data_IF_792100147488
#
_entry.id   IF_792100147488
#
_cell.length_a   1.000
_cell.length_b   1.000
_cell.length_c   1.000
_cell.angle_alpha   90.00
_cell.angle_beta   90.00
_cell.angle_gamma   90.00
#
_symmetry.space_group_name_H-M   'P 1'
#
loop_
_entity.id
_entity.type
_entity.pdbx_description
1 polymer ?
#
# COMPACT_ATOMS: atom_id res chain seq x y z
N UNK A 1 -67.60 4.89 -0.45
CA UNK A 1 -66.11 4.15 -0.67
C UNK A 1 -65.16 5.09 -0.62
N UNK A 2 -64.43 6.36 -0.97
CA UNK A 2 -63.24 6.51 -0.77
C UNK A 2 -62.85 7.16 0.07
N UNK A 3 -63.37 6.97 1.28
CA UNK A 3 -62.86 7.73 2.63
C UNK A 3 -62.01 6.40 3.56
N UNK A 4 -62.54 5.30 3.47
CA UNK A 4 -61.74 3.82 3.87
C UNK A 4 -60.30 4.20 3.55
N UNK A 5 -60.16 4.20 2.26
CA UNK A 5 -58.84 3.97 1.41
C UNK A 5 -57.82 5.15 2.14
N UNK A 6 -58.30 6.39 2.30
CA UNK A 6 -57.61 7.84 2.88
C UNK A 6 -57.24 7.58 4.44
N UNK A 7 -57.80 6.61 4.68
CA UNK A 7 -57.60 6.60 6.92
C UNK A 7 -56.48 5.40 6.36
N UNK A 8 -56.65 4.82 5.55
CA UNK A 8 -55.80 3.26 6.01
C UNK A 8 -54.34 4.58 5.19
N UNK A 9 -54.42 4.57 4.25
CA UNK A 9 -53.05 5.71 3.90
C UNK A 9 -52.44 6.41 4.53
N UNK A 10 -53.03 7.43 5.25
CA UNK A 10 -52.72 8.49 6.65
C UNK A 10 -52.16 6.96 7.67
N UNK A 11 -53.04 6.27 8.20
CA UNK A 11 -52.23 5.20 9.61
C UNK A 11 -50.70 4.50 8.67
N UNK A 12 -51.02 4.31 7.53
CA UNK A 12 -49.67 3.49 7.08
C UNK A 12 -48.38 4.58 6.65
N UNK A 13 -48.84 5.87 6.12
CA UNK A 13 -47.80 6.76 6.57
C UNK A 13 -47.12 7.29 7.83
N UNK A 14 -48.28 7.14 8.75
CA UNK A 14 -47.95 7.45 10.12
C UNK A 14 -46.94 5.83 10.78
N UNK A 15 -47.19 5.28 10.39
CA UNK A 15 -46.47 3.93 10.65
C UNK A 15 -45.28 3.69 10.13
N UNK A 16 -44.65 4.31 8.82
CA UNK A 16 -43.56 4.25 8.21
C UNK A 16 -42.74 5.87 8.62
N UNK A 17 -43.44 6.82 8.84
CA UNK A 17 -42.57 7.55 9.43
C UNK A 17 -42.16 7.23 11.06
N UNK A 18 -42.93 6.25 12.12
CA UNK A 18 -42.68 5.93 13.38
C UNK A 18 -41.34 5.24 12.98
N UNK A 19 -41.62 3.96 12.52
CA UNK A 19 -40.38 3.10 11.31
C UNK A 19 -39.00 3.36 10.96
N UNK A 20 -39.22 4.97 10.12
CA UNK A 20 -38.15 5.65 9.86
C UNK A 20 -37.53 5.99 11.12
N UNK A 21 -38.13 7.07 11.94
CA UNK A 21 -37.49 7.38 13.61
C UNK A 21 -36.83 6.22 14.42
N UNK A 22 -37.50 5.87 14.29
CA UNK A 22 -36.65 4.90 15.31
C UNK A 22 -35.73 3.96 14.47
N UNK A 23 -35.38 3.55 13.38
CA UNK A 23 -34.39 3.05 12.92
C UNK A 23 -32.93 4.66 12.71
N UNK A 24 -33.60 5.58 12.13
CA UNK A 24 -32.71 6.77 12.62
C UNK A 24 -32.30 7.33 14.77
N UNK A 25 -33.20 6.82 15.36
CA UNK A 25 -32.34 6.83 16.42
C UNK A 25 -31.52 5.63 17.03
N UNK A 26 -31.60 4.14 16.44
CA UNK A 26 -30.87 3.09 16.57
C UNK A 26 -29.43 3.37 15.91
N UNK A 27 -29.49 3.83 14.22
CA UNK A 27 -28.38 4.56 13.79
C UNK A 27 -27.40 5.34 14.67
N UNK A 28 -28.25 6.47 15.17
CA UNK A 28 -27.45 7.54 16.13
C UNK A 28 -26.17 6.94 17.17
N UNK A 29 -27.60 5.29 17.17
CA UNK A 29 -26.80 5.05 18.89
C UNK A 29 -25.71 4.28 18.73
N UNK A 30 -26.11 3.57 17.32
CA UNK A 30 -24.65 2.80 16.81
C UNK A 30 -23.54 3.81 16.70
N UNK A 31 -23.37 4.71 15.62
CA UNK A 31 -22.49 5.78 15.48
C UNK A 31 -21.93 6.02 16.98
N UNK A 32 -22.85 6.73 17.66
CA UNK A 32 -22.05 6.88 19.35
C UNK A 32 -21.49 6.03 19.33
N UNK A 33 -21.76 4.71 19.63
CA UNK A 33 -21.31 3.44 20.33
C UNK A 33 -20.39 3.10 20.17
N UNK A 34 -19.90 3.10 18.45
CA UNK A 34 -18.55 3.03 17.48
C UNK A 34 -17.55 4.07 18.39
N UNK A 35 -18.36 5.09 17.93
CA UNK A 35 -16.96 6.51 18.45
C UNK A 35 -16.87 6.33 19.98
N UNK A 36 -17.58 6.02 20.51
CA UNK A 36 -17.17 6.32 21.95
C UNK A 36 -16.14 4.70 22.58
N UNK A 37 -16.26 3.43 21.57
CA UNK A 37 -15.95 2.68 22.14
C UNK A 37 -14.61 2.29 21.08
N UNK A 38 -14.24 2.57 20.33
CA UNK A 38 -13.40 2.47 19.41
C UNK A 38 -13.00 3.51 18.36
N UNK A 39 -11.75 3.55 17.69
CA UNK A 39 -10.87 4.48 16.96
C UNK A 39 -11.16 3.92 15.78
N UNK A 40 -11.63 4.50 14.62
CA UNK A 40 -11.42 3.54 13.46
C UNK A 40 -10.73 4.47 12.42
N UNK A 41 -10.19 3.90 11.30
CA UNK A 41 -9.51 4.80 10.73
C UNK A 41 -9.37 3.69 9.05
N UNK A 42 -9.92 4.32 8.02
CA UNK A 42 -9.85 3.45 6.93
C UNK A 42 -8.04 3.66 6.42
N UNK A 43 -7.61 2.40 6.54
CA UNK A 43 -6.38 2.52 6.02
C UNK A 43 -6.23 2.65 4.12
N UNK A 44 -5.96 3.38 3.81
CA UNK A 44 -5.69 3.59 1.92
C UNK A 44 -4.77 2.71 1.70
N UNK A 45 -4.00 2.16 2.10
CA UNK A 45 -2.59 1.10 1.54
C UNK A 45 -2.95 0.01 1.83
N UNK A 46 -3.69 -0.69 2.84
CA UNK A 46 -4.59 -1.96 2.63
C UNK A 46 -5.83 -2.01 2.22
N UNK A 47 -6.72 -0.91 1.87
CA UNK A 47 -8.13 -1.17 1.45
C UNK A 47 -9.32 -1.52 2.31
N UNK A 48 -8.93 -1.60 3.93
CA UNK A 48 -9.57 -1.52 4.80
C UNK A 48 -9.86 -1.06 5.71
N UNK A 49 -10.79 -1.17 6.98
CA UNK A 49 -10.87 -0.68 8.22
C UNK A 49 -10.05 -1.28 9.29
N UNK A 50 -9.09 -0.21 9.75
CA UNK A 50 -8.50 -0.81 11.02
C UNK A 50 -9.31 -0.15 12.13
N UNK A 51 -9.09 -0.73 13.60
CA UNK A 51 -9.85 -0.39 14.42
C UNK A 51 -8.64 -0.94 15.53
N UNK A 52 -8.98 -0.06 17.14
CA UNK A 52 -7.90 -0.36 18.21
C UNK A 52 -9.50 -0.02 19.11
N UNK A 53 -9.09 -0.01 20.07
CA UNK A 53 -10.16 0.33 21.62
C UNK A 53 -9.88 1.89 21.53
N UNK A 54 -10.94 2.93 21.84
CA UNK A 54 -10.83 4.39 22.26
C UNK A 54 -10.15 4.56 23.03
N UNK A 55 -9.08 5.16 23.43
CA UNK A 55 -8.01 5.84 24.09
C UNK A 55 -6.77 4.29 24.69
N UNK A 56 -7.04 3.38 23.94
CA UNK A 56 -6.09 2.10 23.81
C UNK A 56 -4.92 2.84 23.39
N UNK A 57 -3.34 2.54 23.64
CA UNK A 57 -1.93 2.40 23.05
C UNK A 57 -2.06 1.19 22.32
N UNK A 58 -2.72 0.00 22.16
CA UNK A 58 -2.59 -1.00 21.32
C UNK A 58 -2.60 -0.70 19.88
N UNK A 59 -1.78 -1.15 19.15
CA UNK A 59 -1.88 -1.02 17.43
C UNK A 59 -2.90 -1.17 17.23
N UNK A 60 -3.66 -0.44 15.66
CA UNK A 60 -4.63 -0.78 14.77
C UNK A 60 -4.49 -2.44 14.06
N UNK A 61 -5.56 -2.66 14.51
CA UNK A 61 -5.75 -4.09 13.52
C UNK A 61 -6.62 -4.22 12.84
N UNK A 62 -6.37 -4.61 11.39
CA UNK A 62 -7.82 -4.89 10.56
C UNK A 62 -8.81 -5.43 10.45
N UNK A 63 -9.95 -5.06 10.79
CA UNK A 63 -11.64 -5.13 11.21
C UNK A 63 -11.87 -5.91 10.05
N UNK A 64 -11.37 -7.55 10.52
CA UNK A 64 -12.22 -9.03 9.75
C UNK A 64 -13.27 -8.92 9.89
N UNK A 65 -14.26 -10.05 9.65
CA UNK A 65 -15.55 -10.44 9.69
C UNK A 65 -15.69 -10.75 11.38
N UNK A 66 -14.34 -11.36 11.67
CA UNK A 66 -14.88 -12.18 13.36
C UNK A 66 -14.71 -10.87 14.02
N UNK A 67 -14.07 -9.19 13.98
CA UNK A 67 -13.66 -8.56 15.04
C UNK A 67 -15.39 -7.64 14.52
N UNK A 68 -16.04 -7.74 13.44
CA UNK A 68 -17.33 -6.86 13.11
C UNK A 68 -18.50 -7.77 13.77
N UNK A 69 -18.14 -9.18 14.19
CA UNK A 69 -19.32 -10.43 14.54
C UNK A 69 -19.43 -9.69 15.73
N UNK A 70 -18.06 -9.46 16.15
CA UNK A 70 -17.79 -9.39 18.13
C UNK A 70 -18.23 -7.88 18.12
N UNK A 71 -18.36 -7.10 17.42
CA UNK A 71 -19.24 -5.24 17.72
C UNK A 71 -20.26 -5.75 17.38
N UNK A 72 -20.62 -6.20 16.47
CA UNK A 72 -22.40 -6.54 16.36
C UNK A 72 -23.00 -7.25 17.91
N UNK A 73 -22.25 -8.57 18.38
CA UNK A 73 -22.81 -8.87 19.59
C UNK A 73 -22.46 -7.71 20.34
N UNK A 74 -21.57 -7.37 20.84
CA UNK A 74 -20.97 -6.41 21.76
C UNK A 74 -22.22 -4.75 21.44
N UNK A 75 -22.93 -4.61 20.46
CA UNK A 75 -23.21 -3.10 20.40
C UNK A 75 -25.39 -4.10 20.77
N UNK A 76 -25.13 -5.07 20.66
CA UNK A 76 -27.13 -5.71 20.93
C UNK A 76 -26.90 -5.78 22.54
N UNK A 77 -25.81 -6.59 22.99
CA UNK A 77 -25.47 -6.73 24.47
C UNK A 77 -25.88 -4.77 25.24
N UNK A 78 -24.93 -4.11 24.69
CA UNK A 78 -25.56 -3.11 25.01
C UNK A 78 -26.92 -2.50 24.36
N UNK A 79 -27.86 -2.89 23.92
CA UNK A 79 -29.24 -2.59 23.88
C UNK A 79 -29.54 -2.12 22.29
N UNK A 80 -28.47 -1.95 21.43
CA UNK A 80 -28.58 -1.33 20.13
C UNK A 80 -29.10 -2.11 19.38
N UNK A 81 -29.99 -2.43 18.50
CA UNK A 81 -30.49 -3.91 17.80
C UNK A 81 -29.72 -3.19 16.21
N UNK A 82 -28.28 -3.22 16.44
CA UNK A 82 -27.81 -3.00 14.83
C UNK A 82 -27.57 -4.56 14.57
N UNK A 83 -27.46 -4.65 13.23
CA UNK A 83 -27.38 -5.63 11.76
C UNK A 83 -26.16 -5.49 11.34
N UNK A 84 -25.05 -6.38 11.33
CA UNK A 84 -23.55 -6.79 10.83
C UNK A 84 -23.78 -6.08 9.55
N UNK A 85 -25.01 -5.36 8.59
CA UNK A 85 -24.85 -5.02 7.73
C UNK A 85 -24.68 -3.42 7.87
N UNK A 86 -25.53 -2.33 9.08
CA UNK A 86 -25.06 -1.75 9.37
C UNK A 86 -23.93 -1.35 9.88
N UNK A 87 -23.10 -1.84 10.80
CA UNK A 87 -21.64 -1.53 11.24
C UNK A 87 -20.67 -1.95 9.74
N UNK A 88 -21.06 -2.48 8.93
CA UNK A 88 -20.17 -2.93 7.35
C UNK A 88 -20.08 -1.70 6.62
N UNK A 89 -21.49 -0.92 6.25
CA UNK A 89 -21.89 0.49 6.01
C UNK A 89 -21.01 1.54 6.66
N UNK A 90 -21.06 1.44 8.17
CA UNK A 90 -20.45 2.48 8.59
C UNK A 90 -19.29 2.27 8.29
N UNK A 91 -18.11 1.24 8.59
CA UNK A 91 -16.95 1.52 8.34
C UNK A 91 -16.45 1.61 6.50
N UNK A 92 -17.22 1.59 6.02
CA UNK A 92 -17.19 1.39 4.70
C UNK A 92 -17.60 3.07 4.11
N UNK A 93 -17.89 4.12 5.01
CA UNK A 93 -17.97 5.29 4.67
C UNK A 93 -17.44 6.03 4.79
N UNK A 94 -17.49 7.42 4.54
CA UNK A 94 -16.63 8.91 4.66
C UNK A 94 -16.97 9.45 6.40
N UNK A 95 -17.59 8.59 7.42
CA UNK A 95 -17.60 8.44 8.51
C UNK A 95 -16.18 8.30 9.28
N UNK A 96 -15.42 6.99 8.52
CA UNK A 96 -14.56 6.59 9.00
C UNK A 96 -13.36 7.31 8.28
N UNK A 97 -12.20 7.78 8.68
CA UNK A 97 -11.57 8.78 8.06
C UNK A 97 -10.02 8.10 7.78
N UNK A 98 -10.19 8.54 6.21
CA UNK A 98 -9.14 7.99 5.62
C UNK A 98 -7.59 8.29 6.43
N UNK A 99 -7.12 7.02 5.80
CA UNK A 99 -5.60 7.00 6.89
C UNK A 99 -4.66 6.45 5.73
N UNK A 100 -3.77 7.17 5.31
CA UNK A 100 -2.47 6.80 4.61
C UNK A 100 -1.47 6.71 5.33
N UNK A 101 -0.67 5.27 5.83
CA UNK A 101 0.60 5.11 6.98
C UNK A 101 1.81 5.81 6.02
N UNK A 102 1.61 5.45 4.71
CA UNK A 102 3.05 6.78 4.48
C UNK A 102 2.77 7.68 4.24
N UNK A 103 2.04 8.40 3.96
CA UNK A 103 1.93 9.81 4.62
C UNK A 103 2.42 10.63 5.92
N UNK A 104 1.75 9.59 6.74
CA UNK A 104 1.96 9.88 8.03
C UNK A 104 3.15 9.65 8.89
N UNK A 105 4.05 8.62 8.15
CA UNK A 105 5.46 8.41 8.12
C UNK A 105 6.33 8.88 7.74
N UNK A 106 6.08 9.43 6.28
CA UNK A 106 6.83 10.64 5.91
C UNK A 106 6.91 12.20 6.37
N UNK A 107 4.99 12.85 7.30
CA UNK A 107 5.25 13.72 6.98
C UNK A 107 5.46 14.03 8.83
N UNK A 108 5.38 12.83 9.52
CA UNK A 108 6.05 12.69 10.72
C UNK A 108 7.73 13.21 10.55
N UNK A 109 8.32 12.97 9.70
CA UNK A 109 9.66 13.18 9.54
C UNK A 109 10.14 14.79 8.59
N UNK A 110 9.71 15.42 8.58
CA UNK A 110 9.36 16.48 8.01
C UNK A 110 10.33 17.58 9.00
N UNK A 111 11.40 17.97 7.98
CA UNK A 111 11.96 19.00 8.88
C UNK A 111 13.48 18.20 9.73
N UNK A 112 13.55 16.88 10.24
CA UNK A 112 14.07 15.95 10.94
C UNK A 112 15.36 15.35 10.51
N UNK A 113 15.86 16.00 8.68
CA UNK A 113 16.89 15.46 8.35
C UNK A 113 18.24 16.39 8.76
N UNK A 114 19.34 15.71 9.48
CA UNK A 114 20.82 16.31 9.97
C UNK A 114 21.52 16.60 8.86
N UNK A 115 21.00 16.79 6.99
CA UNK A 115 21.61 17.47 6.50
C UNK A 115 23.18 16.35 5.56
N UNK A 116 23.00 15.08 6.53
CA UNK A 116 24.22 13.70 5.95
C UNK A 116 23.27 13.60 5.07
N UNK A 117 24.21 12.93 3.58
CA UNK A 117 23.75 12.10 2.91
C UNK A 117 23.82 10.30 3.27
N UNK A 118 22.55 10.17 4.03
CA UNK A 118 21.78 8.51 4.07
C UNK A 118 21.98 7.38 3.66
N UNK A 119 21.45 8.10 2.30
CA UNK A 119 21.21 7.17 1.17
C UNK A 119 21.87 7.07 0.68
N UNK A 120 23.18 7.71 0.20
CA UNK A 120 24.12 7.35 -0.33
C UNK A 120 25.66 6.42 0.36
N UNK A 121 25.35 6.76 2.17
CA UNK A 121 25.65 5.68 3.08
C UNK A 121 25.25 4.14 2.59
N UNK A 122 24.04 4.07 2.59
CA UNK A 122 23.06 2.80 2.43
C UNK A 122 24.07 2.49 0.81
N UNK A 123 23.95 2.99 0.10
CA UNK A 123 24.31 2.91 -1.17
C UNK A 123 25.98 2.05 -0.93
N UNK A 124 26.78 3.10 -0.70
CA UNK A 124 28.26 2.36 -0.13
C UNK A 124 28.17 1.06 0.52
N UNK A 125 26.94 0.67 1.47
CA UNK A 125 27.16 -0.72 1.72
C UNK A 125 26.68 -2.06 0.65
N UNK A 126 26.55 -1.83 -0.62
CA UNK A 126 26.72 -3.10 -2.26
C UNK A 126 28.42 -2.55 -2.53
N UNK A 127 28.93 -3.28 -2.44
CA UNK A 127 30.81 -3.11 -2.69
C UNK A 127 30.06 -3.57 -4.17
N UNK A 128 30.78 -2.66 -5.75
CA UNK A 128 31.05 -2.59 -6.58
C UNK A 128 31.91 -1.63 -7.21
N UNK A 129 32.22 -2.51 -8.68
CA UNK A 129 33.23 -1.37 -9.24
C UNK A 129 32.70 -0.13 -9.74
N UNK A 130 31.08 0.31 -9.74
CA UNK A 130 30.41 1.40 -10.59
C UNK A 130 30.49 2.87 -9.84
N UNK A 131 31.46 3.53 -10.24
CA UNK A 131 31.76 4.86 -9.13
C UNK A 131 30.32 5.48 -9.25
N UNK A 132 29.59 5.59 -10.00
CA UNK A 132 27.94 6.20 -10.07
C UNK A 132 27.14 5.30 -9.30
N UNK A 133 27.63 4.56 -8.83
CA UNK A 133 26.29 3.44 -8.75
C UNK A 133 25.60 4.62 -6.73
N UNK A 134 26.71 5.13 -6.60
CA UNK A 134 26.15 6.05 -4.99
C UNK A 134 24.95 6.88 -5.81
N UNK A 135 25.40 7.66 -6.46
CA UNK A 135 24.26 8.74 -7.27
C UNK A 135 23.22 8.53 -8.16
N UNK A 136 23.16 7.26 -8.82
CA UNK A 136 22.24 6.58 -9.04
C UNK A 136 21.44 6.06 -8.38
N UNK A 137 21.67 5.39 -7.57
CA UNK A 137 20.56 4.47 -6.49
C UNK A 137 20.12 6.10 -5.30
N UNK A 138 20.98 6.77 -5.13
CA UNK A 138 20.29 8.31 -4.80
C UNK A 138 18.95 8.94 -5.20
N UNK A 139 19.50 8.95 -6.35
CA UNK A 139 18.31 9.85 -7.51
C UNK A 139 17.00 8.52 -7.23
N UNK A 140 17.36 7.09 -7.58
CA UNK A 140 16.27 6.61 -7.48
C UNK A 140 15.30 6.51 -6.19
N UNK A 141 15.91 6.32 -5.70
CA UNK A 141 15.71 6.39 -3.79
C UNK A 141 14.91 7.45 -3.73
N UNK A 142 15.15 8.72 -4.21
CA UNK A 142 14.19 9.78 -4.13
C UNK A 142 12.98 9.68 -4.91
N UNK A 143 13.41 9.46 -6.39
CA UNK A 143 12.46 9.22 -7.00
C UNK A 143 11.04 8.14 -6.76
N UNK A 144 11.60 7.21 -5.89
CA UNK A 144 10.72 6.35 -5.04
C UNK A 144 9.82 6.84 -4.53
N UNK A 145 9.90 7.37 -3.51
CA UNK A 145 9.23 8.49 -2.44
C UNK A 145 8.74 9.31 -2.85
N UNK A 146 9.27 10.07 -4.38
CA UNK A 146 8.71 11.41 -4.61
C UNK A 146 7.09 10.35 -5.12
N UNK A 147 7.67 9.09 -5.82
CA UNK A 147 6.40 8.51 -6.34
C UNK A 147 4.85 8.37 -5.65
N UNK A 148 5.21 7.70 -3.82
CA UNK A 148 4.66 7.72 -2.83
C UNK A 148 3.38 9.00 -2.70
N UNK A 149 4.63 9.73 -2.62
CA UNK A 149 3.75 11.52 -2.36
C UNK A 149 3.07 11.75 -3.13
N UNK A 150 2.85 10.87 -4.28
CA UNK A 150 2.19 11.25 -5.32
C UNK A 150 2.76 12.68 -6.95
N UNK A 151 3.45 12.91 -6.28
CA UNK A 151 4.67 14.19 -6.99
C UNK A 151 4.87 14.39 -8.27
N UNK A 152 4.96 13.23 -9.02
CA UNK A 152 4.43 13.10 -10.29
C UNK A 152 3.25 12.37 -10.96
N UNK A 153 2.61 12.77 -11.41
CA UNK A 153 1.30 12.29 -11.76
C UNK A 153 1.43 11.56 -13.54
N UNK A 154 2.57 12.48 -13.85
CA UNK A 154 2.60 11.67 -15.74
C UNK A 154 3.87 10.14 -15.76
N UNK A 155 4.25 10.48 -14.77
CA UNK A 155 5.30 9.46 -14.90
C UNK A 155 5.99 8.67 -13.67
N UNK A 156 5.91 7.08 -14.12
CA UNK A 156 5.79 6.63 -12.77
C UNK A 156 7.96 6.42 -12.56
N UNK A 157 8.24 5.92 -11.96
CA UNK A 157 9.72 5.51 -11.40
C UNK A 157 9.91 4.48 -12.24
N UNK A 158 10.46 4.91 -13.28
CA UNK A 158 10.76 3.77 -15.03
C UNK A 158 12.08 3.27 -14.88
N UNK A 159 13.02 3.66 -13.53
CA UNK A 159 14.67 2.88 -13.74
C UNK A 159 14.40 2.42 -12.34
N UNK A 160 14.91 0.89 -12.85
CA UNK A 160 15.13 0.07 -11.46
C UNK A 160 16.49 -0.25 -11.41
N UNK A 161 17.51 -0.16 -9.80
CA UNK A 161 18.24 -1.06 -9.58
C UNK A 161 18.62 -2.04 -10.09
N UNK A 162 19.43 -3.05 -10.67
CA UNK A 162 19.46 -4.76 -10.33
C UNK A 162 20.82 -4.91 -9.97
N UNK A 163 20.82 -5.91 -9.02
CA UNK A 163 21.77 -6.38 -8.47
C UNK A 163 22.20 -7.54 -8.77
N UNK A 164 23.84 -7.59 -9.13
CA UNK A 164 23.62 -8.77 -9.83
C UNK A 164 25.14 -9.46 -9.02
N UNK A 165 24.94 -10.71 -8.68
CA UNK A 165 25.93 -11.60 -7.83
C UNK A 165 25.92 -12.61 -7.75
N UNK A 166 26.66 -13.99 -7.47
CA UNK A 166 26.33 -15.39 -6.85
C UNK A 166 25.26 -15.09 -5.72
N UNK A 167 25.09 -16.15 -5.14
CA UNK A 167 24.20 -16.75 -3.91
C UNK A 167 24.56 -16.54 -3.11
N UNK A 168 24.23 -16.30 -2.09
CA UNK A 168 24.46 -15.41 -0.61
C UNK A 168 25.06 -14.33 -0.47
N UNK A 169 25.25 -13.39 -1.33
CA UNK A 169 25.81 -11.97 -1.31
C UNK A 169 24.87 -10.87 -0.57
N UNK A 170 23.69 -11.47 0.01
CA UNK A 170 22.95 -10.96 0.79
C UNK A 170 21.84 -9.75 0.25
N UNK A 171 21.47 -9.86 -0.99
CA UNK A 171 20.58 -9.17 -2.42
C UNK A 171 19.23 -8.88 -1.61
N UNK A 172 18.62 -9.86 -1.91
CA UNK A 172 17.34 -10.28 -1.18
C UNK A 172 16.68 -9.25 0.38
N UNK A 173 17.77 -9.28 1.00
CA UNK A 173 18.36 -8.88 2.39
C UNK A 173 18.18 -7.32 2.26
N UNK A 174 19.01 -6.98 1.61
CA UNK A 174 19.29 -5.52 1.03
C UNK A 174 17.71 -5.07 0.62
N UNK A 175 17.44 -5.60 -0.54
CA UNK A 175 15.73 -5.06 -0.92
C UNK A 175 15.17 -4.95 0.34
N UNK A 176 15.05 -6.11 0.90
CA UNK A 176 13.96 -6.33 1.95
C UNK A 176 14.28 -4.69 3.15
N UNK A 177 15.39 -4.74 3.57
CA UNK A 177 16.05 -3.69 4.13
C UNK A 177 15.98 -2.36 4.19
N UNK A 178 15.30 -2.23 2.56
CA UNK A 178 15.41 -0.93 2.34
C UNK A 178 14.15 0.07 3.15
N UNK A 179 12.77 -1.22 2.91
CA UNK A 179 11.90 -0.47 4.22
C UNK A 179 11.96 -0.42 5.44
N UNK A 180 11.89 0.82 6.40
CA UNK A 180 11.14 0.65 7.68
C UNK A 180 10.14 -0.58 7.91
N UNK A 181 10.18 -1.50 9.06
CA UNK A 181 9.48 -1.97 9.59
C UNK A 181 7.92 -1.48 9.09
N UNK A 182 7.42 -0.58 9.72
CA UNK A 182 6.56 0.21 9.73
C UNK A 182 5.87 0.23 8.37
N UNK A 183 6.48 0.07 7.18
CA UNK A 183 6.39 0.12 5.81
C UNK A 183 6.90 -1.48 5.07
N UNK A 184 6.99 -2.15 5.85
CA UNK A 184 7.32 -3.90 5.52
C UNK A 184 5.69 -4.16 4.65
N UNK A 185 4.74 -3.98 5.18
CA UNK A 185 3.33 -4.16 4.55
C UNK A 185 3.53 -4.40 2.58
N UNK A 186 4.44 -2.78 2.78
CA UNK A 186 4.62 -3.05 1.11
C UNK A 186 5.28 -3.13 0.34
N UNK A 187 6.27 -4.45 0.95
CA UNK A 187 7.30 -4.87 0.29
C UNK A 187 6.73 -6.12 -0.34
N UNK A 188 7.08 -6.52 -1.55
CA UNK A 188 6.77 -7.52 -2.80
C UNK A 188 7.78 -8.29 -3.16
N UNK A 189 8.04 -9.61 -2.73
CA UNK A 189 9.31 -10.37 -3.81
C UNK A 189 8.65 -11.86 -4.09
N UNK A 190 7.40 -11.80 -4.06
CA UNK A 190 6.85 -13.24 -4.95
C UNK A 190 6.00 -12.74 -5.97
N UNK A 191 6.26 -11.86 -7.07
CA UNK A 191 5.31 -11.31 -8.13
C UNK A 191 5.83 -12.03 -9.18
N UNK A 192 4.59 -12.81 -9.58
CA UNK A 192 4.30 -13.77 -10.93
C UNK A 192 3.96 -12.77 -11.84
N UNK A 193 5.41 -12.33 -13.16
CA UNK A 193 4.75 -11.23 -13.85
C UNK A 193 4.26 -12.26 -15.15
N UNK A 194 3.74 -12.98 -15.19
CA UNK A 194 3.26 -13.91 -15.89
C UNK A 194 2.09 -13.01 -16.10
N UNK A 195 0.99 -13.18 -15.03
CA UNK A 195 -0.32 -12.47 -14.88
C UNK A 195 -0.03 -10.94 -14.92
N UNK A 196 -0.62 -10.37 -15.57
CA UNK A 196 -0.70 -8.67 -15.69
C UNK A 196 -1.55 -8.34 -14.87
N UNK A 197 -2.80 -8.73 -14.88
CA UNK A 197 -4.07 -7.96 -13.84
C UNK A 197 -2.85 -8.27 -12.29
N UNK A 198 -2.77 -9.17 -11.97
CA UNK A 198 -1.89 -9.30 -10.45
C UNK A 198 -0.83 -8.62 -10.12
N UNK A 199 -0.07 -7.95 -11.62
CA UNK A 199 0.93 -7.15 -11.55
C UNK A 199 0.90 -5.70 -11.46
N UNK A 200 -0.35 -5.30 -12.09
CA UNK A 200 -0.94 -4.18 -11.97
C UNK A 200 -1.32 -3.77 -10.59
N UNK A 201 -2.55 -4.82 -10.00
CA UNK A 201 -2.87 -4.77 -8.68
C UNK A 201 -1.76 -4.60 -7.61
N UNK A 202 -0.88 -5.49 -7.99
CA UNK A 202 0.21 -4.86 -6.83
C UNK A 202 1.34 -3.49 -6.65
N UNK A 203 1.41 -3.02 -8.22
CA UNK A 203 1.76 -1.49 -8.48
C UNK A 203 0.75 -0.87 -7.66
N UNK A 204 -0.37 -1.12 -7.49
CA UNK A 204 -1.19 0.06 -6.36
C UNK A 204 -1.05 -0.13 -5.05
N UNK A 205 -0.60 -1.79 -4.45
CA UNK A 205 -0.70 -2.05 -3.09
C UNK A 205 0.64 -1.76 -2.73
N UNK A 206 1.64 -2.51 -3.36
CA UNK A 206 3.11 -2.39 -2.80
C UNK A 206 3.65 -1.30 -2.87
N UNK A 207 4.77 -0.53 -1.92
CA UNK A 207 5.55 0.27 -2.12
C UNK A 207 6.51 0.47 -3.05
N UNK A 208 7.94 -1.09 -2.96
CA UNK A 208 8.74 -1.59 -3.39
C UNK A 208 8.10 -3.06 -4.09
N UNK A 209 8.51 -3.26 -5.15
CA UNK A 209 8.60 -4.59 -5.53
C UNK A 209 9.88 -5.01 -5.98
N UNK A 210 10.33 -6.32 -5.70
CA UNK A 210 11.65 -6.63 -6.01
C UNK A 210 11.29 -7.67 -7.06
N UNK A 211 11.88 -7.70 -8.49
CA UNK A 211 11.97 -8.56 -9.19
C UNK A 211 12.89 -9.97 -9.20
N UNK A 212 12.48 -10.88 -7.85
CA UNK A 212 13.79 -11.71 -7.96
C UNK A 212 14.15 -12.03 -9.33
N UNK A 213 15.23 -13.26 -9.23
CA UNK A 213 15.68 -13.81 -10.19
C UNK A 213 15.27 -13.40 -11.54
N UNK A 214 15.75 -12.50 -11.92
CA UNK A 214 15.50 -11.37 -13.19
C UNK A 214 15.68 -12.18 -14.42
N UNK A 215 16.68 -13.03 -14.29
CA UNK A 215 17.32 -13.64 -15.71
C UNK A 215 16.29 -14.71 -15.88
N UNK A 216 15.29 -15.16 -15.25
CA UNK A 216 14.24 -16.70 -15.10
C UNK A 216 13.55 -16.11 -16.05
N UNK A 217 13.26 -14.48 -16.20
CA UNK A 217 12.26 -13.74 -16.93
C UNK A 217 12.27 -14.25 -18.09
N UNK A 218 11.56 -14.49 -19.21
CA UNK A 218 11.35 -14.79 -20.63
C UNK A 218 11.70 -13.75 -21.47
N UNK A 219 13.10 -13.14 -22.32
CA UNK A 219 13.42 -12.12 -22.78
C UNK A 219 12.16 -11.31 -23.45
N UNK A 220 11.29 -11.92 -23.80
CA UNK A 220 9.82 -11.24 -24.12
C UNK A 220 9.18 -10.36 -23.23
N UNK A 221 8.94 -11.09 -22.20
CA UNK A 221 8.68 -10.22 -20.85
C UNK A 221 9.41 -9.46 -20.16
N UNK A 222 10.70 -9.48 -20.58
CA UNK A 222 11.59 -8.55 -19.87
C UNK A 222 11.92 -7.45 -20.54
N UNK A 223 11.15 -7.55 -21.86
CA UNK A 223 11.02 -6.56 -23.11
C UNK A 223 9.84 -5.91 -23.62
N UNK A 224 8.84 -6.89 -23.81
CA UNK A 224 7.26 -5.98 -23.80
C UNK A 224 6.88 -5.26 -22.55
N UNK A 225 7.12 -7.02 -21.43
CA UNK A 225 6.17 -6.10 -20.10
C UNK A 225 6.66 -5.10 -19.61
N UNK A 226 7.68 -5.24 -18.78
CA UNK A 226 8.21 -4.14 -17.51
C UNK A 226 8.49 -2.86 -18.92
N UNK A 227 9.36 -2.72 -20.03
CA UNK A 227 9.24 -1.51 -21.15
C UNK A 227 8.11 -0.78 -20.41
N UNK A 228 6.83 -1.69 -20.56
CA UNK A 228 5.14 -0.81 -20.92
C UNK A 228 4.98 -0.51 -19.51
N UNK A 229 4.96 -1.58 -18.65
CA UNK A 229 4.73 -1.42 -17.02
C UNK A 229 5.65 -0.74 -16.09
N UNK A 230 6.75 -0.43 -16.47
CA UNK A 230 7.72 0.21 -15.76
C UNK A 230 7.18 1.87 -15.89
N UNK A 231 6.43 2.28 -17.27
CA UNK A 231 6.34 3.53 -17.27
C UNK A 231 5.24 4.39 -17.29
N UNK A 232 4.37 3.40 -16.49
CA UNK A 232 2.71 3.73 -16.05
C UNK A 232 2.89 4.28 -14.70
N UNK A 233 2.35 5.70 -15.00
CA UNK A 233 2.07 6.43 -13.78
C UNK A 233 0.92 6.21 -13.21
N UNK A 234 -0.50 5.57 -13.77
CA UNK A 234 -1.64 5.49 -13.24
C UNK A 234 -1.99 4.00 -14.08
N UNK A 235 -2.70 3.60 -13.37
CA UNK A 235 -3.40 2.37 -13.49
C UNK A 235 -4.57 1.56 -13.46
N UNK A 236 -5.38 1.58 -14.68
CA UNK A 236 -6.68 0.99 -14.63
C UNK A 236 -6.83 -0.34 -14.19
N UNK A 237 -7.95 -0.73 -13.44
CA UNK A 237 -8.11 -1.67 -12.42
C UNK A 237 -9.64 -2.17 -12.78
N UNK A 238 -9.83 -3.58 -12.45
CA UNK A 238 -11.23 -3.75 -12.46
C UNK A 238 -10.92 -4.11 -10.94
N UNK A 239 -11.28 -3.49 -9.71
CA UNK A 239 -11.38 -4.18 -8.12
C UNK A 239 -12.86 -5.32 -7.90
N UNK A 240 -12.44 -6.40 -7.45
CA UNK A 240 -13.34 -7.14 -7.09
C UNK A 240 -14.53 -6.43 -6.63
N UNK A 241 -15.62 -7.10 -7.02
CA UNK A 241 -17.32 -6.90 -6.51
C UNK A 241 -17.37 -5.23 -7.53
N UNK A 242 -16.58 -4.65 -7.50
CA UNK A 242 -16.88 -3.22 -8.75
C UNK A 242 -17.22 -3.49 -10.50
N UNK A 243 -18.47 -3.03 -10.60
CA UNK A 243 -18.85 -2.93 -12.31
C UNK A 243 -17.61 -1.84 -12.58
N UNK A 244 -17.51 -1.33 -12.51
CA UNK A 244 -16.89 0.14 -13.16
C UNK A 244 -14.87 -0.65 -12.92
N UNK A 245 -14.38 0.00 -14.16
CA UNK A 245 -13.33 0.23 -13.52
C UNK A 245 -12.64 1.63 -13.19
N UNK A 246 -11.97 1.47 -12.14
CA UNK A 246 -11.28 2.54 -11.33
C UNK A 246 -9.54 3.12 -12.02
N UNK A 247 -9.03 4.17 -11.94
CA UNK A 247 -8.14 4.49 -12.36
C UNK A 247 -7.24 5.07 -11.03
N UNK A 248 -6.22 3.69 -10.43
CA UNK A 248 -5.41 4.14 -9.80
C UNK A 248 -4.16 4.84 -9.67
N UNK A 249 -3.74 5.15 -8.84
CA UNK A 249 -1.97 5.92 -9.00
C UNK A 249 -1.41 4.81 -8.56
N UNK A 250 0.04 4.83 -9.41
CA UNK A 250 0.97 3.78 -9.44
C UNK A 250 1.84 4.11 -7.72
N UNK A 251 1.97 3.66 -6.73
CA UNK A 251 2.50 3.93 -6.09
C UNK A 251 4.11 2.75 -5.89
N UNK A 252 4.60 2.12 -6.54
CA UNK A 252 5.23 0.85 -6.44
C UNK A 252 6.29 1.65 -7.52
N UNK A 253 7.99 1.16 -6.65
CA UNK A 253 9.28 1.24 -7.46
C UNK A 253 9.52 0.20 -7.85
N UNK A 254 10.32 -0.23 -8.20
CA UNK A 254 10.68 -1.61 -8.62
C UNK A 254 12.80 -1.66 -8.30
N UNK A 255 12.71 -3.02 -8.21
CA UNK A 255 14.04 -3.14 -8.12
C UNK A 255 14.13 -4.91 -8.42
N UNK A 256 15.49 -5.21 -8.70
CA UNK A 256 15.86 -6.40 -9.22
C UNK A 256 16.72 -6.88 -9.07
N UNK A 257 16.81 -8.31 -9.23
CA UNK A 257 18.01 -9.09 -8.44
C UNK A 257 18.44 -10.16 -9.31
N UNK A 258 19.74 -10.43 -9.42
CA UNK A 258 20.42 -11.80 -10.42
C UNK A 258 21.65 -12.61 -10.18
N UNK A 259 21.37 -13.64 -10.56
CA UNK A 259 22.69 -14.57 -10.67
C UNK A 259 23.16 -14.19 -11.69
N UNK A 260 24.38 -14.36 -11.85
CA UNK A 260 25.81 -14.21 -12.55
C UNK A 260 25.21 -14.54 -13.88
N UNK A 261 24.54 -15.78 -14.03
CA UNK A 261 24.40 -16.39 -15.27
C UNK A 261 23.11 -15.80 -16.43
N UNK A 262 23.65 -14.97 -17.75
CA UNK A 262 22.89 -14.38 -18.59
C UNK A 262 22.24 -13.49 -18.04
N UNK A 263 22.51 -12.29 -17.57
CA UNK A 263 21.73 -11.46 -17.29
C UNK A 263 21.17 -10.29 -18.49
N UNK A 264 21.66 -10.78 -19.47
CA UNK A 264 21.37 -9.40 -20.49
C UNK A 264 21.79 -10.56 -21.91
N UNK A 265 20.17 -11.12 -22.71
CA UNK A 265 20.46 -11.90 -23.98
C UNK A 265 20.11 -10.02 -25.12
N UNK A 266 19.51 -9.61 -24.35
CA UNK A 266 18.97 -8.22 -25.56
C UNK A 266 19.86 -6.51 -24.70
N UNK A 267 20.48 -6.08 -25.75
CA UNK A 267 20.99 -4.54 -25.48
C UNK A 267 19.81 -3.60 -25.43
N UNK A 268 18.73 -3.86 -26.13
CA UNK A 268 17.80 -2.92 -25.91
C UNK A 268 16.98 -3.01 -24.46
N UNK A 269 16.97 -4.03 -23.92
CA UNK A 269 16.13 -4.18 -22.60
C UNK A 269 16.41 -3.50 -20.99
N UNK A 270 17.74 -2.74 -21.74
CA UNK A 270 18.26 -2.44 -20.56
C UNK A 270 18.84 -1.01 -19.82
N UNK A 271 18.13 0.10 -20.33
CA UNK A 271 17.90 1.42 -20.57
C UNK A 271 16.98 1.53 -19.12
N UNK A 272 16.11 0.72 -18.49
CA UNK A 272 15.42 0.95 -17.19
C UNK A 272 16.13 0.47 -16.51
N UNK A 273 17.05 -0.37 -16.43
CA UNK A 273 17.77 -0.92 -15.07
C UNK A 273 19.47 -0.31 -14.84
N UNK A 274 19.51 -0.18 -13.56
CA UNK A 274 20.75 0.38 -13.71
C UNK A 274 21.27 -1.09 -12.54
N UNK A 275 22.15 -1.60 -13.82
CA UNK A 275 23.05 -2.53 -13.62
C UNK A 275 24.05 -2.28 -12.87
N UNK A 276 24.28 -3.54 -11.75
CA UNK A 276 25.66 -3.27 -11.03
C UNK A 276 25.90 -4.93 -10.23
N UNK A 277 27.20 -5.55 -10.91
CA UNK A 277 27.81 -6.81 -10.17
C UNK A 277 28.90 -6.31 -9.30
N UNK A 278 27.92 -7.12 -8.05
CA UNK A 278 28.72 -7.07 -6.67
C UNK A 278 29.69 -7.64 -6.75
N UNK A 279 31.24 -7.15 -6.25
CA UNK A 279 32.66 -7.19 -6.05
C UNK A 279 33.00 -8.15 -4.77
N UNK A 280 31.72 -8.07 -3.85
CA UNK A 280 31.60 -8.72 -2.47
C UNK A 280 30.25 -8.88 -1.60
N UNK A 281 30.25 -9.15 -0.83
CA UNK A 281 28.50 -9.55 0.03
C UNK A 281 28.19 -8.35 0.54
N UNK A 282 27.10 -8.07 0.95
CA UNK A 282 26.77 -6.47 0.68
C UNK A 282 26.72 -6.35 2.48
N UNK A 283 27.20 -5.48 2.66
CA UNK A 283 28.19 -4.83 3.81
C UNK A 283 27.21 -3.98 5.01
N UNK A 284 25.16 -4.31 5.44
CA UNK A 284 24.44 -4.02 5.90
C UNK A 284 24.88 -3.65 7.12
N UNK A 285 24.60 -2.53 7.96
CA UNK A 285 24.79 -2.19 9.55
C UNK A 285 23.21 -2.98 10.04
N UNK A 286 23.69 -3.26 11.37
CA UNK A 286 22.68 -3.98 12.30
C UNK A 286 21.56 -3.19 12.34
N UNK A 287 21.73 -1.41 12.42
CA UNK A 287 20.46 -0.94 12.54
C UNK A 287 20.88 0.15 10.96
N UNK A 288 19.58 0.34 10.33
CA UNK A 288 19.75 1.50 9.26
C UNK A 288 19.01 2.66 10.19
N UNK A 289 19.30 4.11 10.20
CA UNK A 289 18.48 4.87 10.48
C UNK A 289 17.43 5.39 9.24
N UNK A 290 16.32 4.41 9.58
CA UNK A 290 15.11 5.19 8.46
C UNK A 290 14.91 6.09 8.58
N UNK A 291 14.73 6.80 9.82
CA UNK A 291 14.25 8.22 10.21
C UNK A 291 15.33 9.60 9.41
N UNK A 292 15.98 8.88 9.30
CA UNK A 292 17.39 10.25 8.47
C UNK A 292 17.09 9.93 7.14
N UNK A 293 17.18 8.41 6.87
CA UNK A 293 16.85 8.14 5.38
C UNK A 293 16.29 8.83 4.76
N UNK A 294 14.85 8.60 5.32
CA UNK A 294 13.42 9.21 5.07
C UNK A 294 13.60 10.43 4.61
N UNK A 295 13.57 10.81 5.80
CA UNK A 295 13.38 12.53 6.14
C UNK A 295 14.45 13.60 5.05
N UNK A 296 15.49 12.27 4.20
CA UNK A 296 16.51 13.24 3.50
C UNK A 296 15.86 12.70 2.10
N UNK A 297 14.67 11.83 1.89
CA UNK A 297 13.96 11.90 0.38
C UNK A 297 13.04 12.76 0.51
#
# INVERSE_FOLDING_TARGET
MKSKNLKNIKAENQRNRQSERLKNDITRRLLNYLERKYEMRFNTALGCTEARKAGSNEPFVAVDERMRNTIAIKARLDGIDAWDKDIRRYMESDFVKAFNPVDIFLEGLRGRWNGKNHIEMLADCVPNDNTRWAEWFHTWFLAMVAQWLGLNISHGNSVAPLLISRQGYRKSTFCKRLLPEALQWGYNDNLIISEKQNTLRAMTQSLLINIDEFNTLSAKTQDGFLKNVMQLANIKIRQPYCQQQVTLPRIASFIATANVSDVFSDPSGCRRFIAVTLTGPIRLPEHIDYEQLYAQA
#
